data_IF_824092205876
#
_entry.id   IF_824092205876
#
_cell.length_a   1.000
_cell.length_b   1.000
_cell.length_c   1.000
_cell.angle_alpha   90.00
_cell.angle_beta   90.00
_cell.angle_gamma   90.00
#
_symmetry.space_group_name_H-M   'P 1'
#
loop_
_entity.id
_entity.type
_entity.pdbx_description
1 polymer ?
#
# COMPACT_ATOMS: atom_id res chain seq x y z
N UNK A 1 12.26 -3.24 -2.72
CA UNK A 1 12.35 -1.67 -2.54
C UNK A 1 10.95 -1.17 -2.24
N UNK A 2 10.60 0.00 -1.18
CA UNK A 2 9.93 0.33 -0.31
C UNK A 2 9.20 1.86 -0.93
N UNK A 3 8.02 1.87 -1.27
CA UNK A 3 7.40 3.26 -1.24
C UNK A 3 5.74 3.65 -0.79
N UNK A 4 5.90 4.88 -0.57
CA UNK A 4 4.05 5.06 0.15
C UNK A 4 4.08 6.13 -0.62
N UNK A 5 2.44 6.36 -1.38
CA UNK A 5 1.38 7.22 -2.13
C UNK A 5 0.81 7.29 -1.02
N UNK A 6 0.37 8.51 -0.97
CA UNK A 6 -1.26 8.95 -0.74
C UNK A 6 -1.89 9.52 -1.88
N UNK A 7 -3.52 9.52 -1.29
CA UNK A 7 -4.48 9.79 -2.29
C UNK A 7 -5.87 10.26 -1.01
N UNK A 8 -6.23 10.89 -1.65
CA UNK A 8 -7.80 11.58 -1.18
C UNK A 8 -8.52 10.39 -0.85
N UNK A 9 -9.07 10.64 0.70
CA UNK A 9 -10.22 9.42 0.80
C UNK A 9 -11.85 9.40 0.10
N UNK A 10 -12.10 10.24 -0.54
CA UNK A 10 -12.73 10.19 -1.76
C UNK A 10 -12.60 9.98 -3.06
N UNK A 11 -11.51 9.33 -3.12
CA UNK A 11 -10.72 8.35 -4.57
C UNK A 11 -10.44 6.87 -3.91
N UNK A 12 -11.10 6.50 -2.74
CA UNK A 12 -10.54 5.12 -1.99
C UNK A 12 -11.09 4.28 -2.93
N UNK A 13 -12.14 4.11 -3.34
CA UNK A 13 -13.11 3.43 -4.23
C UNK A 13 -12.39 2.82 -5.66
N UNK A 14 -11.50 4.40 -6.18
CA UNK A 14 -10.93 3.77 -7.53
C UNK A 14 -9.28 3.41 -7.10
N UNK A 15 -9.02 3.53 -6.00
CA UNK A 15 -7.94 2.95 -5.49
C UNK A 15 -8.29 1.28 -5.27
N UNK A 16 -8.94 1.25 -4.62
CA UNK A 16 -9.74 -0.38 -4.26
C UNK A 16 -9.86 -1.13 -5.46
N UNK A 17 -10.76 -0.75 -6.56
CA UNK A 17 -10.59 -0.75 -8.15
C UNK A 17 -9.36 -1.33 -8.40
N UNK A 18 -8.36 -0.46 -8.92
CA UNK A 18 -7.66 -0.70 -9.32
C UNK A 18 -6.47 -1.81 -8.89
N UNK A 19 -6.85 -1.80 -7.31
CA UNK A 19 -5.71 -2.96 -6.76
C UNK A 19 -6.57 -4.16 -6.81
N UNK A 20 -7.59 -4.28 -6.64
CA UNK A 20 -8.52 -5.49 -7.52
C UNK A 20 -8.52 -6.01 -8.86
N UNK A 21 -8.19 -5.24 -9.49
CA UNK A 21 -7.65 -5.39 -11.07
C UNK A 21 -6.72 -6.25 -11.21
N UNK A 22 -7.40 -7.14 -12.40
CA UNK A 22 -6.88 -8.34 -12.89
C UNK A 22 -5.44 -8.89 -11.63
N UNK A 23 -6.32 -9.90 -10.67
CA UNK A 23 -5.65 -10.56 -10.44
C UNK A 23 -4.49 -11.84 -11.13
N UNK A 24 -4.86 -12.05 -12.21
CA UNK A 24 -3.91 -13.34 -12.78
C UNK A 24 -2.86 -12.12 -13.30
N UNK A 25 -2.80 -10.82 -13.86
CA UNK A 25 -1.59 -10.18 -14.34
C UNK A 25 -0.03 -10.80 -13.77
N UNK A 26 1.02 -10.42 -14.75
CA UNK A 26 2.13 -10.60 -13.98
C UNK A 26 2.76 -9.74 -13.20
N UNK A 27 2.17 -8.53 -13.60
CA UNK A 27 2.09 -7.16 -12.58
C UNK A 27 0.96 -7.02 -11.91
N UNK A 28 0.74 -7.92 -11.19
CA UNK A 28 -0.70 -8.22 -10.20
C UNK A 28 -0.56 -7.12 -8.91
N UNK A 29 -1.34 -6.34 -8.40
CA UNK A 29 -1.23 -5.66 -6.95
C UNK A 29 -1.36 -7.10 -6.29
N UNK A 30 -2.09 -8.28 -6.09
CA UNK A 30 -1.67 -9.49 -5.59
C UNK A 30 -0.96 -10.14 -5.48
N UNK A 31 -0.06 -9.89 -6.39
CA UNK A 31 1.31 -10.69 -6.64
C UNK A 31 2.50 -9.76 -5.42
N UNK A 32 2.23 -8.62 -5.03
CA UNK A 32 3.00 -8.35 -4.55
C UNK A 32 2.47 -7.28 -2.68
N UNK A 33 3.68 -7.14 -1.55
CA UNK A 33 3.21 -6.47 -0.88
C UNK A 33 2.81 -5.34 -0.64
N UNK A 34 1.36 -5.04 -0.51
CA UNK A 34 0.57 -3.77 -0.06
C UNK A 34 0.10 -3.64 1.12
N UNK A 35 -0.16 -2.09 1.85
CA UNK A 35 -0.82 -1.89 2.96
C UNK A 35 -1.58 -0.54 2.50
N UNK A 36 -3.15 -0.75 2.83
CA UNK A 36 -3.60 0.30 2.69
C UNK A 36 -4.03 1.02 4.00
N UNK A 37 -3.75 1.85 4.75
CA UNK A 37 -3.79 2.72 5.56
C UNK A 37 -4.45 3.88 5.79
N UNK A 38 -5.07 4.25 6.24
CA UNK A 38 -6.37 5.34 6.48
C UNK A 38 -5.73 5.96 7.90
N UNK A 39 -5.51 7.33 7.33
CA UNK A 39 -5.53 8.37 8.39
C UNK A 39 -6.45 9.61 8.34
N UNK A 40 -5.58 10.95 7.89
CA UNK A 40 -6.32 12.31 7.49
C UNK A 40 -6.33 11.96 5.71
N UNK A 41 -5.54 11.09 5.33
CA UNK A 41 -5.65 10.59 3.37
C UNK A 41 -5.44 9.04 3.77
N UNK A 42 -5.73 8.36 2.33
CA UNK A 42 -5.54 7.17 2.03
C UNK A 42 -3.73 6.75 1.55
N UNK A 43 -3.42 6.34 2.65
CA UNK A 43 -1.62 6.01 2.18
C UNK A 43 -1.82 4.34 1.76
N UNK A 44 -1.01 4.67 0.77
CA UNK A 44 -0.42 3.40 0.25
C UNK A 44 0.69 2.35 0.11
N UNK A 45 1.35 2.09 1.55
CA UNK A 45 2.49 1.49 0.82
C UNK A 45 2.60 -0.05 -0.30
N UNK A 46 3.86 0.48 -0.99
CA UNK A 46 3.91 -0.81 -2.12
C UNK A 46 5.47 -1.45 -1.25
N UNK A 47 5.64 -2.60 -1.43
CA UNK A 47 7.05 -3.40 -1.41
C UNK A 47 6.70 -4.22 -2.82
N UNK A 48 7.53 -3.44 -3.51
CA UNK A 48 7.66 -4.48 -4.64
C UNK A 48 9.11 -4.01 -5.92
N UNK A 49 9.39 -4.60 -7.12
CA UNK A 49 10.47 -4.70 -7.65
C UNK A 49 10.38 -2.69 -8.02
N UNK A 50 11.58 -2.36 -9.27
CA UNK A 50 11.48 -1.62 -9.78
C UNK A 50 10.33 -1.53 -11.05
N UNK A 51 10.31 -2.71 -11.82
CA UNK A 51 9.27 -2.88 -12.67
C UNK A 51 7.90 -2.80 -12.42
N UNK A 52 7.76 -3.23 -11.10
CA UNK A 52 5.86 -3.22 -10.51
C UNK A 52 5.94 -1.80 -10.50
N UNK A 53 7.07 -0.71 -10.14
CA UNK A 53 6.42 0.67 -9.57
C UNK A 53 6.34 1.64 -10.66
N UNK A 54 6.64 1.05 -12.22
CA UNK A 54 6.46 1.54 -13.13
C UNK A 54 5.27 1.74 -13.73
N UNK A 55 5.15 0.17 -13.17
CA UNK A 55 3.39 -0.34 -13.67
C UNK A 55 2.41 0.21 -12.46
N UNK A 56 2.72 0.08 -11.39
CA UNK A 56 1.65 0.93 -10.51
C UNK A 56 1.38 1.95 -10.54
N UNK A 57 2.60 3.39 -11.18
CA UNK A 57 2.52 4.35 -10.98
C UNK A 57 1.55 4.78 -12.78
N UNK A 58 1.63 4.21 -13.66
CA UNK A 58 0.91 4.42 -15.02
C UNK A 58 -0.73 4.23 -14.36
N UNK A 59 -0.64 3.03 -13.67
CA UNK A 59 -2.41 2.65 -12.92
C UNK A 59 -2.70 3.68 -12.41
N UNK A 60 -1.87 3.97 -11.31
CA UNK A 60 -2.36 5.07 -10.21
C UNK A 60 -2.67 6.59 -10.85
N UNK A 61 -1.95 6.72 -11.63
CA UNK A 61 -2.17 7.85 -12.47
C UNK A 61 -4.04 8.41 -12.90
N UNK A 62 -4.65 6.65 -13.14
CA UNK A 62 -6.14 7.16 -13.11
C UNK A 62 -6.99 7.97 -11.82
N UNK A 63 -6.34 8.21 -10.79
CA UNK A 63 -6.19 8.72 -9.79
C UNK A 63 -5.64 10.12 -9.72
N UNK A 64 -6.57 11.36 -9.70
CA UNK A 64 -6.21 12.97 -9.45
C UNK A 64 -5.37 13.10 -8.45
N UNK A 65 -5.83 12.86 -7.02
CA UNK A 65 -4.91 13.15 -5.63
C UNK A 65 -3.81 12.14 -5.49
N UNK A 66 -3.59 11.36 -6.47
CA UNK A 66 -2.43 10.54 -6.42
C UNK A 66 -0.94 11.32 -6.57
N UNK A 67 -0.31 11.09 -5.29
CA UNK A 67 0.94 11.44 -5.27
C UNK A 67 2.32 10.53 -3.96
N UNK A 68 3.30 10.76 -4.72
CA UNK A 68 4.50 10.01 -3.56
C UNK A 68 4.24 10.83 -2.21
N UNK A 69 4.68 10.43 -1.17
CA UNK A 69 5.09 11.04 -0.12
C UNK A 69 6.36 11.27 -0.11
N UNK A 70 7.00 12.20 0.78
CA UNK A 70 8.46 12.79 1.43
C UNK A 70 8.84 11.71 2.50
N UNK A 71 9.97 11.25 1.76
CA UNK A 71 10.76 10.29 2.98
C UNK A 71 10.94 9.82 3.98
N UNK A 72 10.56 10.92 4.82
CA UNK A 72 10.00 11.39 5.96
C UNK A 72 8.81 10.40 6.20
N UNK A 73 7.44 11.14 5.79
CA UNK A 73 6.21 10.51 5.77
C UNK A 73 6.62 9.03 5.61
N UNK A 74 6.78 8.26 4.31
CA UNK A 74 7.29 6.93 3.88
C UNK A 74 8.18 6.04 5.20
N UNK A 75 9.15 6.65 5.61
CA UNK A 75 9.29 6.18 6.79
C UNK A 75 8.56 6.28 8.38
N UNK A 76 7.59 7.17 8.40
CA UNK A 76 6.49 6.91 9.67
C UNK A 76 5.82 6.15 9.07
N UNK A 77 4.95 6.19 7.75
CA UNK A 77 4.31 5.06 7.76
C UNK A 77 4.73 3.33 7.79
N UNK A 78 5.73 3.32 7.04
CA UNK A 78 6.84 1.86 6.54
C UNK A 78 6.80 1.32 8.24
N UNK A 79 7.42 2.50 9.26
CA UNK A 79 7.42 2.01 10.89
C UNK A 79 6.16 1.70 11.56
N UNK A 80 5.66 2.20 11.35
CA UNK A 80 4.06 1.71 12.02
C UNK A 80 3.17 0.77 11.28
N UNK A 81 3.69 0.09 9.83
CA UNK A 81 3.11 -0.69 9.35
C UNK A 81 4.25 -2.05 9.55
N UNK A 82 4.92 -1.79 9.97
CA UNK A 82 6.39 -2.94 10.40
C UNK A 82 5.73 -3.18 11.67
N UNK A 83 5.55 -2.22 12.70
CA UNK A 83 5.49 -2.59 14.40
C UNK A 83 4.03 -3.03 13.97
N UNK A 84 2.88 -2.70 13.69
CA UNK A 84 1.49 -3.19 13.87
C UNK A 84 1.32 -4.67 13.29
N UNK A 85 2.58 -5.23 12.31
CA UNK A 85 2.73 -6.50 11.37
C UNK A 85 3.54 -7.26 12.98
N UNK A 86 4.58 -6.73 13.66
CA UNK A 86 5.19 -7.00 15.01
C UNK A 86 4.72 -7.46 15.84
N UNK A 87 3.50 -6.41 16.51
CA UNK A 87 2.07 -7.01 17.12
C UNK A 87 1.48 -7.96 16.80
N UNK A 88 1.24 -7.80 15.77
CA UNK A 88 -0.20 -9.34 14.80
C UNK A 88 0.58 -10.52 15.34
N UNK A 89 1.71 -10.60 15.30
CA UNK A 89 2.74 -11.81 15.02
C UNK A 89 2.40 -12.07 16.49
N UNK A 90 2.48 -11.21 17.42
CA UNK A 90 2.74 -11.63 19.14
C UNK A 90 1.47 -11.84 19.55
N UNK A 91 0.39 -11.11 18.70
CA UNK A 91 -1.04 -11.81 18.93
C UNK A 91 -1.83 -12.85 18.85
N UNK A 92 -0.87 -13.50 18.28
CA UNK A 92 -1.82 -14.74 17.28
C UNK A 92 -0.60 -15.79 18.21
N UNK A 93 -0.03 -16.02 19.28
CA UNK A 93 0.36 -17.13 19.93
C UNK A 93 -0.30 -17.07 21.44
N UNK A 94 -1.11 -16.30 21.87
CA UNK A 94 -1.94 -16.53 22.82
C UNK A 94 -3.20 -16.94 22.77
N UNK A 95 -4.03 -17.38 21.62
CA UNK A 95 -5.06 -18.01 21.42
C UNK A 95 -5.70 -19.06 21.35
N UNK A 96 -4.89 -20.16 20.66
CA UNK A 96 -4.81 -21.58 21.05
C UNK A 96 -3.91 -22.11 22.44
N UNK A 97 -5.14 -21.54 23.48
CA UNK A 97 -5.07 -22.28 24.45
C UNK A 97 -6.20 -22.95 25.14
#
# INVERSE_FOLDING_TARGET
MERVYSIEKNEKGKLEKILSENPYDKLSFARVEYVIKEKDRIYLYINADEEFFKFAEEKLKEIQSFKRESEEKEREIIEEIKKEREDSVSGFGGIFG
#
